data_IF_451686667888
#
_entry.id   IF_451686667888
#
_cell.length_a   1.000
_cell.length_b   1.000
_cell.length_c   1.000
_cell.angle_alpha   90.00
_cell.angle_beta   90.00
_cell.angle_gamma   90.00
#
_symmetry.space_group_name_H-M   'P 1'
#
loop_
_entity.id
_entity.type
_entity.pdbx_description
1 polymer ?
#
# COMPACT_ATOMS: atom_id res chain seq x y z
N UNK A 1 -3.46 17.48 -16.85
CA UNK A 1 -3.57 18.13 -15.70
C UNK A 1 -4.22 17.00 -14.48
N UNK A 2 -4.90 16.03 -14.70
CA UNK A 2 -4.90 15.21 -13.62
C UNK A 2 -3.99 14.34 -12.66
N UNK A 3 -2.98 13.69 -13.49
CA UNK A 3 -2.52 12.62 -13.16
C UNK A 3 -1.62 13.09 -12.08
N UNK A 4 -0.76 14.45 -12.00
CA UNK A 4 0.57 14.62 -11.78
C UNK A 4 -0.64 14.92 -10.09
N UNK A 5 -1.31 15.34 -9.91
CA UNK A 5 -2.50 15.71 -8.41
C UNK A 5 -2.21 14.48 -7.73
N UNK A 6 -2.46 13.40 -8.17
CA UNK A 6 -2.88 11.97 -7.64
C UNK A 6 -1.25 11.46 -7.50
N UNK A 7 -0.49 11.66 -7.84
CA UNK A 7 0.72 11.50 -7.51
C UNK A 7 1.28 12.46 -6.69
N UNK A 8 0.75 14.02 -6.75
CA UNK A 8 1.34 14.66 -5.48
C UNK A 8 0.43 14.26 -3.91
N UNK A 9 -0.58 14.25 -4.20
CA UNK A 9 -1.45 13.19 -2.93
C UNK A 9 -0.95 12.62 -2.51
N UNK A 10 -0.24 11.15 -3.61
CA UNK A 10 -0.14 9.48 -2.85
C UNK A 10 1.69 10.22 -1.95
N UNK A 11 2.63 11.08 -2.24
CA UNK A 11 3.53 11.50 -1.91
C UNK A 11 3.53 12.26 -0.37
N UNK A 12 2.02 12.58 -0.59
CA UNK A 12 2.11 13.84 0.64
C UNK A 12 1.15 13.37 1.53
N UNK A 13 0.40 11.95 1.21
CA UNK A 13 0.26 10.98 2.83
C UNK A 13 1.27 10.38 2.78
N UNK A 14 2.31 9.64 1.99
CA UNK A 14 3.63 8.81 2.25
C UNK A 14 4.58 9.98 3.35
N UNK A 15 4.88 10.96 3.14
CA UNK A 15 5.12 12.07 3.77
C UNK A 15 4.60 12.28 5.22
N UNK A 16 3.59 12.42 5.08
CA UNK A 16 2.50 12.25 6.33
C UNK A 16 3.01 11.12 7.35
N UNK A 17 2.59 10.19 6.58
CA UNK A 17 2.68 8.63 7.90
C UNK A 17 4.26 8.83 7.52
N UNK A 18 5.81 9.04 7.25
CA UNK A 18 6.62 9.89 7.63
C UNK A 18 7.06 10.07 8.96
N UNK A 19 6.20 10.95 9.05
CA UNK A 19 6.36 12.63 9.87
C UNK A 19 5.64 11.96 11.36
N UNK A 20 4.46 11.12 11.37
CA UNK A 20 3.89 10.65 12.19
C UNK A 20 4.51 9.43 13.08
N UNK A 21 5.53 8.81 12.51
CA UNK A 21 6.61 7.70 13.40
C UNK A 21 7.37 8.19 13.46
N UNK A 22 7.74 9.93 13.90
CA UNK A 22 8.71 11.02 14.79
C UNK A 22 8.18 10.72 15.90
N UNK A 23 6.45 11.05 16.28
CA UNK A 23 6.31 11.63 17.31
C UNK A 23 6.16 10.51 18.37
N UNK A 24 6.62 10.04 19.50
CA UNK A 24 6.63 9.51 20.86
C UNK A 24 5.91 10.43 21.47
N UNK A 25 5.08 9.18 22.11
CA UNK A 25 4.06 10.00 23.22
C UNK A 25 2.82 9.88 22.36
N UNK A 26 1.64 9.65 22.54
CA UNK A 26 0.47 9.63 22.09
C UNK A 26 -0.20 10.05 23.50
N UNK A 27 -0.52 11.42 23.46
CA UNK A 27 -1.56 12.12 24.24
C UNK A 27 -3.03 11.92 24.01
N UNK A 28 -3.96 11.72 24.60
CA UNK A 28 -5.41 11.66 24.14
C UNK A 28 -5.55 12.60 23.14
N UNK A 29 -5.90 12.40 21.90
CA UNK A 29 -6.46 13.43 20.83
C UNK A 29 -8.04 13.97 21.53
N UNK A 30 -7.93 15.32 21.73
CA UNK A 30 -9.25 15.58 22.78
C UNK A 30 -10.27 16.10 21.32
N UNK A 31 -11.22 16.02 21.79
CA UNK A 31 -12.46 15.39 20.85
C UNK A 31 -12.90 16.59 20.12
N UNK A 32 -12.87 17.85 20.44
CA UNK A 32 -12.95 19.57 19.73
C UNK A 32 -12.29 19.56 18.47
N UNK A 33 -11.07 18.92 17.59
CA UNK A 33 -10.59 19.45 16.93
C UNK A 33 -11.37 18.84 15.36
N UNK A 34 -12.27 18.31 15.34
CA UNK A 34 -12.78 17.90 14.40
C UNK A 34 -13.77 18.86 12.98
N UNK A 35 -13.29 20.27 13.43
CA UNK A 35 -14.58 20.24 11.86
C UNK A 35 -13.35 20.96 10.59
N UNK A 36 -12.22 20.80 10.67
CA UNK A 36 -11.49 20.99 9.26
C UNK A 36 -11.02 19.49 9.08
N UNK A 37 -11.24 18.11 9.42
CA UNK A 37 -10.61 16.48 8.96
C UNK A 37 -10.89 16.81 7.49
N UNK A 38 -10.14 16.75 6.22
CA UNK A 38 -11.29 16.34 4.83
C UNK A 38 -11.69 15.01 4.77
N UNK A 39 -12.63 14.84 4.40
CA UNK A 39 -13.65 13.50 4.48
C UNK A 39 -12.84 12.22 4.06
N UNK A 40 -11.81 12.18 2.92
CA UNK A 40 -11.00 11.62 3.26
C UNK A 40 -10.24 10.71 4.51
N UNK A 41 -9.21 11.44 4.57
CA UNK A 41 -8.76 11.44 6.10
C UNK A 41 -9.99 10.68 7.56
N UNK A 42 -11.17 11.30 7.66
CA UNK A 42 -11.66 11.11 8.58
C UNK A 42 -12.64 9.53 8.38
N UNK A 43 -12.77 9.26 6.84
CA UNK A 43 -12.65 8.03 6.33
C UNK A 43 -11.66 7.24 6.72
N UNK A 44 -10.38 7.05 6.54
CA UNK A 44 -8.90 6.86 6.13
C UNK A 44 -9.00 6.50 7.79
N UNK A 45 -9.44 7.39 8.59
CA UNK A 45 -9.41 7.19 10.27
C UNK A 45 -10.16 6.35 10.68
N UNK A 46 -11.31 6.28 10.61
CA UNK A 46 -12.27 5.30 10.87
C UNK A 46 -12.27 4.06 10.16
N UNK A 47 -11.32 3.54 8.99
CA UNK A 47 -11.12 2.25 8.33
C UNK A 47 -9.62 1.78 9.37
N UNK A 48 -9.07 2.43 9.79
CA UNK A 48 -7.51 1.96 10.34
C UNK A 48 -8.19 1.91 12.14
N UNK A 49 -9.14 2.90 12.69
CA UNK A 49 -9.88 2.72 14.30
C UNK A 49 -9.74 0.94 14.22
N UNK A 50 -10.80 0.78 13.36
CA UNK A 50 -11.46 -0.60 12.74
C UNK A 50 -10.23 -2.06 13.26
N UNK A 51 -9.11 -1.82 12.83
CA UNK A 51 -8.02 -2.54 13.01
C UNK A 51 -7.11 -3.09 14.48
N UNK A 52 -6.92 -3.76 14.53
CA UNK A 52 -6.41 -4.34 15.65
C UNK A 52 -4.52 -3.82 15.35
N UNK A 53 -4.16 -3.57 16.48
CA UNK A 53 -2.68 -3.18 16.63
C UNK A 53 -1.80 -3.89 16.33
N UNK A 54 -1.70 -5.52 16.52
CA UNK A 54 -0.88 -6.79 15.60
C UNK A 54 -1.30 -6.21 14.37
N UNK A 55 -2.66 -6.02 13.50
CA UNK A 55 -2.55 -5.71 11.86
C UNK A 55 -2.29 -4.92 11.74
N UNK A 56 -2.18 -3.56 12.35
CA UNK A 56 -1.43 -2.41 11.71
C UNK A 56 -0.25 -2.42 12.42
N UNK A 57 0.46 -3.34 13.02
CA UNK A 57 2.26 -2.92 12.98
C UNK A 57 2.80 -4.33 12.03
N UNK A 58 1.73 -5.45 11.96
CA UNK A 58 2.52 -6.44 10.51
C UNK A 58 2.16 -5.41 9.40
N UNK A 59 1.30 -4.51 8.97
CA UNK A 59 1.11 -3.68 7.43
C UNK A 59 2.00 -2.72 7.67
N UNK A 60 2.78 -2.49 8.83
CA UNK A 60 3.96 -1.35 8.99
C UNK A 60 5.04 -2.13 8.31
N UNK A 61 4.89 -2.99 9.13
CA UNK A 61 6.32 -3.67 9.11
C UNK A 61 6.79 -4.46 7.46
N UNK A 62 5.44 -4.87 7.20
CA UNK A 62 5.37 -5.14 5.83
C UNK A 62 5.74 -3.64 4.25
N UNK A 63 5.07 -2.37 4.83
CA UNK A 63 5.53 -1.70 4.08
C UNK A 63 6.88 -1.01 4.13
N UNK A 64 7.48 -0.84 5.29
CA UNK A 64 8.80 -1.08 5.65
C UNK A 64 9.92 -1.71 4.79
N UNK A 65 9.38 -3.37 4.22
CA UNK A 65 10.40 -3.62 3.52
C UNK A 65 9.86 -3.79 2.11
N UNK A 66 8.59 -2.81 1.52
CA UNK A 66 8.61 -2.66 0.23
C UNK A 66 9.31 -1.02 -0.18
N UNK A 67 10.58 -1.26 -1.24
CA UNK A 67 11.28 -0.47 -1.73
C UNK A 67 10.30 0.97 -2.32
N UNK A 68 10.43 2.23 -1.61
CA UNK A 68 9.64 3.20 -2.68
C UNK A 68 9.28 3.36 -4.09
N UNK A 69 10.57 2.75 -4.59
CA UNK A 69 10.66 3.18 -6.09
C UNK A 69 9.64 2.12 -6.67
N UNK A 70 10.02 0.45 -5.84
CA UNK A 70 8.80 -0.28 -6.16
C UNK A 70 7.59 -0.33 -5.94
N UNK A 71 7.12 0.48 -5.12
CA UNK A 71 5.79 0.88 -4.80
C UNK A 71 5.20 1.98 -5.75
N UNK A 72 6.20 2.77 -5.87
CA UNK A 72 5.79 3.64 -6.87
C UNK A 72 5.45 3.14 -8.58
N UNK A 73 6.55 1.96 -8.75
CA UNK A 73 6.27 1.32 -9.94
C UNK A 73 5.05 0.39 -9.98
N UNK A 74 4.47 -0.18 -8.94
CA UNK A 74 3.65 -1.11 -8.61
C UNK A 74 2.27 -0.19 -9.00
N UNK A 75 2.17 1.03 -8.25
CA UNK A 75 1.17 1.87 -8.47
C UNK A 75 0.77 2.03 -10.01
N UNK A 76 1.99 3.38 -10.76
CA UNK A 76 2.02 2.86 -11.94
C UNK A 76 1.28 1.64 -13.12
N UNK A 77 2.19 0.30 -12.58
CA UNK A 77 1.24 -0.49 -13.24
C UNK A 77 0.34 -1.06 -12.62
N UNK A 78 -0.40 -0.62 -11.82
CA UNK A 78 -1.74 -1.01 -11.74
C UNK A 78 -2.68 -0.22 -12.75
N UNK A 79 -2.37 1.19 -12.65
CA UNK A 79 -3.28 2.24 -13.74
C UNK A 79 -2.76 1.98 -14.74
N UNK A 80 -1.74 1.51 -15.19
CA UNK A 80 -1.64 1.25 -17.19
C UNK A 80 -1.81 -0.15 -17.99
N UNK A 81 -1.82 -1.16 -16.38
CA UNK A 81 -1.85 -2.53 -16.77
C UNK A 81 0.14 -2.79 -17.48
N UNK A 82 0.63 -2.55 -17.02
CA UNK A 82 2.01 -2.75 -16.96
C UNK A 82 3.03 -3.81 -16.12
N UNK A 83 3.82 -4.09 -16.68
CA UNK A 83 4.46 -5.19 -15.54
C UNK A 83 5.59 -4.43 -14.66
N UNK A 84 6.18 -4.89 -13.64
CA UNK A 84 6.94 -3.81 -12.63
C UNK A 84 8.10 -4.72 -13.52
N UNK A 85 10.00 -3.63 -13.23
CA UNK A 85 10.77 -4.11 -13.64
C UNK A 85 11.16 -5.20 -13.22
N UNK A 86 12.36 -6.34 -13.24
CA UNK A 86 12.57 -7.05 -12.62
C UNK A 86 13.22 -7.27 -11.06
N UNK A 87 14.11 -6.00 -11.12
CA UNK A 87 14.44 -5.83 -9.79
C UNK A 87 13.48 -5.17 -8.90
N UNK A 88 12.13 -4.38 -9.11
CA UNK A 88 10.78 -4.60 -8.39
C UNK A 88 10.04 -5.78 -8.54
N UNK A 89 10.21 -7.10 -9.16
CA UNK A 89 9.66 -8.08 -9.14
C UNK A 89 10.40 -8.79 -8.25
N UNK A 90 11.67 -8.95 -7.35
CA UNK A 90 12.59 -9.29 -6.56
C UNK A 90 12.80 -8.99 -5.28
N UNK A 91 12.17 -7.70 -5.12
CA UNK A 91 11.65 -6.36 -3.73
C UNK A 91 10.50 -6.95 -3.44
N UNK A 92 9.16 -6.99 -4.70
CA UNK A 92 8.04 -7.43 -4.01
C UNK A 92 7.97 -9.00 -3.69
N UNK A 93 8.33 -9.74 -4.35
CA UNK A 93 8.58 -11.05 -3.87
C UNK A 93 9.27 -11.49 -2.59
N UNK A 94 10.43 -10.32 -1.66
CA UNK A 94 11.11 -10.56 -0.65
C UNK A 94 10.07 -10.39 0.12
N UNK A 95 9.15 -9.20 0.11
CA UNK A 95 7.77 -8.43 1.52
C UNK A 95 7.61 -9.91 1.69
N UNK A 96 7.32 -10.99 0.35
CA UNK A 96 6.13 -11.74 0.77
C UNK A 96 4.60 -11.66 0.61
N UNK A 97 4.21 -12.96 -0.14
CA UNK A 97 2.67 -13.09 -0.30
C UNK A 97 1.59 -12.14 0.81
N UNK A 98 1.95 -12.26 1.97
CA UNK A 98 1.25 -11.84 2.66
C UNK A 98 1.13 -10.59 3.44
N UNK A 99 2.13 -10.49 3.01
CA UNK A 99 2.53 -8.55 3.15
C UNK A 99 1.75 -8.35 1.33
N UNK A 100 2.21 -8.70 0.77
CA UNK A 100 1.19 -7.72 -0.61
C UNK A 100 -0.02 -7.92 -0.78
N UNK A 101 -0.64 -8.89 -0.18
CA UNK A 101 -2.43 -9.19 -0.02
C UNK A 101 -2.80 -7.86 0.72
N UNK A 102 -2.19 -8.31 2.45
CA UNK A 102 -2.32 -7.05 3.16
C UNK A 102 -2.29 -5.85 2.84
N UNK A 103 -0.87 -5.30 2.09
CA UNK A 103 -0.95 -3.83 2.00
C UNK A 103 -2.38 -3.93 0.44
N UNK A 104 -2.20 -4.23 -0.20
CA UNK A 104 -2.91 -4.15 -1.25
C UNK A 104 -4.56 -4.14 -0.93
N UNK A 105 -4.95 -4.70 0.30
CA UNK A 105 -6.67 -5.00 0.96
C UNK A 105 -6.09 -3.58 1.85
N UNK A 106 -5.86 -3.23 2.13
CA UNK A 106 -5.43 -2.08 2.85
C UNK A 106 -6.07 -0.69 1.77
N UNK A 107 -4.75 -0.96 1.19
CA UNK A 107 -4.94 -0.18 -0.08
C UNK A 107 -6.57 0.72 -0.80
N UNK A 108 -6.42 -0.55 -1.15
CA UNK A 108 -8.22 -0.51 -1.84
C UNK A 108 -9.29 -0.73 -0.99
N UNK A 109 -9.12 -0.62 0.30
CA UNK A 109 -9.44 -0.08 1.51
C UNK A 109 -9.61 1.30 1.73
N UNK A 110 -8.94 2.16 1.37
CA UNK A 110 -8.64 3.84 1.48
C UNK A 110 -9.94 4.14 0.46
N UNK A 111 -9.85 5.45 0.84
CA UNK A 111 -11.12 6.55 0.98
C UNK A 111 -10.87 6.61 -0.90
N UNK A 112 -9.32 6.72 -1.38
CA UNK A 112 -8.86 7.40 -2.52
C UNK A 112 -8.97 5.86 -3.75
N UNK A 113 -9.06 4.87 -3.36
CA UNK A 113 -9.00 3.37 -4.11
C UNK A 113 -9.66 2.60 -4.03
N UNK A 114 -10.77 2.79 -2.86
CA UNK A 114 -12.10 2.09 -2.85
C UNK A 114 -12.65 1.81 -4.08
N UNK A 115 -13.44 2.77 -4.44
CA UNK A 115 -13.87 2.79 -5.84
C UNK A 115 -13.28 2.28 -6.78
N UNK A 116 -11.88 2.18 -7.18
CA UNK A 116 -11.24 1.62 -8.14
C UNK A 116 -10.86 -0.08 -7.86
N UNK A 117 -11.55 -0.08 -6.39
CA UNK A 117 -10.83 -1.75 -5.88
C UNK A 117 -11.12 -3.03 -7.24
N UNK A 118 -12.11 -2.62 -7.91
CA UNK A 118 -12.50 -3.42 -8.90
C UNK A 118 -11.51 -4.25 -9.81
N UNK A 119 -11.20 -2.95 -10.03
CA UNK A 119 -10.65 -2.59 -11.74
C UNK A 119 -8.70 -2.97 -11.43
N UNK A 120 -8.36 -2.80 -9.85
CA UNK A 120 -6.49 -2.81 -9.69
C UNK A 120 -6.56 -3.94 -8.72
N UNK A 121 -7.65 -4.63 -8.08
CA UNK A 121 -7.00 -6.12 -7.20
C UNK A 121 -7.04 -7.17 -8.24
N UNK A 122 -7.83 -7.79 -9.51
CA UNK A 122 -6.72 -8.22 -10.45
C UNK A 122 -5.52 -8.22 -10.97
N UNK A 123 -5.53 -6.31 -11.39
CA UNK A 123 -4.16 -6.61 -11.78
C UNK A 123 -3.04 -6.66 -10.73
N UNK A 124 -3.23 -6.13 -9.60
CA UNK A 124 -2.42 -6.81 -8.30
C UNK A 124 -1.85 -7.89 -8.65
N UNK A 125 -3.73 -8.54 -8.82
CA UNK A 125 -3.06 -10.73 -8.44
C UNK A 125 -2.15 -10.34 -9.79
N UNK A 126 -2.48 -10.04 -10.83
CA UNK A 126 -1.73 -10.52 -12.46
C UNK A 126 0.02 -10.07 -12.14
N UNK A 127 0.13 -8.90 -11.77
CA UNK A 127 1.72 -8.18 -11.39
C UNK A 127 2.29 -9.19 -10.12
N UNK A 128 1.63 -10.19 -9.04
CA UNK A 128 2.14 -10.84 -8.22
C UNK A 128 2.44 -12.21 -8.85
N UNK A 129 1.13 -12.96 -9.70
CA UNK A 129 1.85 -13.64 -10.29
C UNK A 129 2.79 -13.99 -11.07
N UNK A 130 2.88 -12.77 -12.35
CA UNK A 130 4.01 -12.28 -13.05
C UNK A 130 5.25 -12.47 -12.38
N UNK A 131 5.71 -11.71 -11.25
CA UNK A 131 6.76 -12.14 -10.57
C UNK A 131 6.86 -13.13 -9.98
N UNK A 132 5.84 -13.71 -9.73
CA UNK A 132 6.02 -15.13 -9.12
C UNK A 132 6.73 -16.32 -10.13
N UNK A 133 6.12 -16.19 -11.66
CA UNK A 133 6.45 -17.21 -12.52
C UNK A 133 7.95 -16.53 -13.25
N UNK A 134 8.46 -15.42 -13.48
CA UNK A 134 9.50 -14.81 -13.75
C UNK A 134 11.02 -14.97 -12.83
N UNK A 135 10.54 -14.62 -11.82
CA UNK A 135 11.41 -14.36 -10.44
C UNK A 135 11.63 -15.01 -9.42
N UNK A 136 10.47 -16.37 -9.12
CA UNK A 136 10.79 -16.32 -7.67
C UNK A 136 11.40 -17.63 -7.40
N UNK A 137 11.73 -18.57 -8.95
CA UNK A 137 12.51 -19.40 -8.46
C UNK A 137 14.36 -18.91 -8.90
N UNK A 138 14.13 -18.10 -9.50
CA UNK A 138 15.69 -17.35 -9.80
C UNK A 138 16.45 -17.20 -8.28
N UNK A 139 15.64 -16.56 -7.22
CA UNK A 139 15.90 -16.02 -5.78
C UNK A 139 15.59 -16.54 -5.26
N UNK A 140 15.27 -18.02 -5.35
CA UNK A 140 14.89 -19.16 -4.09
C UNK A 140 13.41 -18.67 -3.05
N UNK A 141 12.46 -17.21 -3.81
CA UNK A 141 11.16 -17.20 -3.14
C UNK A 141 10.23 -18.46 -2.96
N UNK A 142 9.28 -18.55 -2.53
CA UNK A 142 8.33 -19.25 -2.42
C UNK A 142 7.27 -19.40 -3.76
N UNK A 143 7.63 -20.25 -4.61
CA UNK A 143 5.84 -20.10 -6.08
C UNK A 143 4.91 -19.94 -4.95
N UNK A 144 4.38 -18.95 -4.75
CA UNK A 144 2.94 -18.79 -3.96
C UNK A 144 2.35 -17.68 -4.82
N UNK A 145 1.28 -19.03 -5.71
CA UNK A 145 0.34 -17.66 -6.29
C UNK A 145 -0.54 -16.95 -5.53
N UNK A 146 -1.21 -15.83 -6.26
CA UNK A 146 -2.52 -15.37 -5.60
C UNK A 146 -4.00 -15.98 -6.53
N UNK A 147 -4.71 -16.65 -6.17
CA UNK A 147 -5.82 -16.38 -6.73
C UNK A 147 -7.23 -15.40 -6.07
#
# INVERSE_FOLDING_TARGET
>A
MEKSILITFFIATLMVYQTLAQDKEISPISLDSYADVPTATAYDHELLRHMTLKRIKFLLDCDDKLSSKCGIEMTKGFYNNKPVSEECCENILKIGRDCHVGLMNLALATYELKDLAYEILPRSKQMWNTCVRTTAARIGAPLAFET
#
